data_IF_767010735964
#
_entry.id   IF_767010735964
#
_cell.length_a   1.000
_cell.length_b   1.000
_cell.length_c   1.000
_cell.angle_alpha   90.00
_cell.angle_beta   90.00
_cell.angle_gamma   90.00
#
_symmetry.space_group_name_H-M   'P 1'
#
loop_
_entity.id
_entity.type
_entity.pdbx_description
1 polymer ?
#
# COMPACT_ATOMS: atom_id res chain seq x y z
N UNK A 1 12.57 -9.17 6.57
CA UNK A 1 12.58 -8.10 5.48
C UNK A 1 11.33 -8.44 5.04
N UNK A 2 11.39 -9.48 4.15
CA UNK A 2 10.43 -9.45 3.46
C UNK A 2 8.40 -9.86 4.29
N UNK A 3 8.29 -9.64 5.75
CA UNK A 3 6.92 -9.34 6.43
C UNK A 3 6.53 -8.23 6.23
N UNK A 4 7.19 -6.99 5.68
CA UNK A 4 7.19 -5.58 6.03
C UNK A 4 6.45 -5.38 4.57
N UNK A 5 7.24 -6.08 3.74
CA UNK A 5 6.84 -5.92 2.30
C UNK A 5 5.35 -6.58 1.60
N UNK A 6 5.04 -7.72 2.71
CA UNK A 6 3.94 -8.60 2.26
C UNK A 6 2.99 -7.99 2.73
N UNK A 7 2.90 -7.31 4.06
CA UNK A 7 1.75 -7.04 4.48
C UNK A 7 1.44 -5.35 3.88
N UNK A 8 2.72 -4.60 3.48
CA UNK A 8 2.45 -3.45 2.89
C UNK A 8 1.29 -4.10 1.17
N UNK A 9 1.79 -5.17 0.36
CA UNK A 9 1.30 -4.76 -0.69
C UNK A 9 -0.32 -5.97 -0.62
N UNK A 10 -0.48 -6.79 0.84
CA UNK A 10 -1.11 -7.03 1.48
C UNK A 10 -2.63 -6.36 1.22
N UNK A 11 -2.01 -4.63 2.16
CA UNK A 11 -2.79 -3.76 2.67
C UNK A 11 -3.03 -2.92 0.94
N UNK A 12 -2.41 -3.08 0.21
CA UNK A 12 -2.43 -2.05 -0.80
C UNK A 12 -3.55 -2.70 -1.93
N UNK A 13 -3.37 -4.34 -2.09
CA UNK A 13 -4.39 -5.33 -2.87
C UNK A 13 -5.78 -4.88 -2.05
N UNK A 14 -5.51 -5.14 -0.58
CA UNK A 14 -6.95 -5.24 -0.22
C UNK A 14 -7.75 -3.75 -0.31
N UNK A 15 -6.84 -2.98 -0.21
CA UNK A 15 -7.83 -0.82 0.25
C UNK A 15 -7.94 -1.02 -1.79
N UNK A 16 -7.20 -1.63 -2.64
CA UNK A 16 -7.56 -0.98 -3.65
C UNK A 16 -8.45 -2.12 -4.46
N UNK A 17 -8.35 -2.88 -4.08
CA UNK A 17 -8.89 -4.08 -4.54
C UNK A 17 -8.52 -4.56 -6.10
N UNK A 18 -7.17 -4.50 -5.96
CA UNK A 18 -6.20 -5.17 -6.72
C UNK A 18 -5.49 -6.24 -6.72
N UNK A 19 -5.37 -7.19 -7.44
CA UNK A 19 -4.53 -8.29 -7.78
C UNK A 19 -3.30 -8.04 -7.09
N UNK A 20 -2.68 -9.20 -6.01
CA UNK A 20 -1.16 -9.15 -5.73
C UNK A 20 -0.26 -8.51 -6.48
N UNK A 21 0.58 -8.27 -6.15
CA UNK A 21 2.11 -7.52 -7.37
C UNK A 21 2.74 -8.74 -8.30
N UNK A 22 2.36 -9.91 -7.71
CA UNK A 22 2.77 -11.56 -8.60
C UNK A 22 2.25 -11.38 -9.79
N UNK A 23 0.64 -10.82 -9.68
CA UNK A 23 -0.11 -10.65 -10.98
C UNK A 23 0.07 -9.64 -11.58
N UNK A 24 0.74 -8.70 -11.51
CA UNK A 24 1.22 -7.54 -12.35
C UNK A 24 2.00 -6.71 -12.69
N UNK A 25 2.21 -6.18 -13.80
CA UNK A 25 3.28 -5.95 -14.47
C UNK A 25 4.09 -4.61 -12.92
N UNK A 26 4.75 -4.31 -13.19
CA UNK A 26 6.31 -3.39 -12.44
C UNK A 26 5.15 -2.23 -12.24
N UNK A 27 5.49 -1.89 -13.56
CA UNK A 27 5.37 -0.32 -13.91
C UNK A 27 3.72 0.16 -12.91
N UNK A 28 2.72 -0.96 -13.05
CA UNK A 28 1.40 -1.03 -12.27
C UNK A 28 1.29 -0.58 -11.52
N UNK A 29 1.85 -1.89 -10.74
CA UNK A 29 2.20 -2.51 -9.25
C UNK A 29 2.99 -0.78 -8.38
N UNK A 30 4.22 -0.24 -9.10
CA UNK A 30 4.88 0.95 -8.42
C UNK A 30 4.08 2.42 -8.61
N UNK A 31 2.93 2.69 -9.63
CA UNK A 31 2.10 3.29 -9.79
C UNK A 31 0.82 3.38 -8.43
N UNK A 32 0.11 2.21 -7.96
CA UNK A 32 -0.78 2.06 -7.61
C UNK A 32 0.22 2.26 -5.51
N UNK A 33 1.64 1.53 -5.34
CA UNK A 33 2.03 1.98 -4.31
C UNK A 33 2.17 3.42 -4.23
N UNK A 34 2.55 4.51 -5.00
CA UNK A 34 2.80 5.77 -5.18
C UNK A 34 1.87 6.63 -4.35
N UNK A 35 0.50 5.81 -5.32
CA UNK A 35 -1.25 6.60 -5.17
C UNK A 35 -1.33 6.26 -3.15
N UNK A 36 -1.06 5.01 -2.98
CA UNK A 36 -1.56 4.51 -1.73
C UNK A 36 -0.46 5.38 -1.17
N UNK A 37 0.84 5.84 -0.42
CA UNK A 37 1.94 6.79 0.07
C UNK A 37 1.16 8.07 -0.28
N UNK A 38 0.67 8.95 -1.12
CA UNK A 38 0.24 9.72 -1.64
C UNK A 38 -1.15 10.15 -0.66
N UNK A 39 -2.11 8.80 -0.90
CA UNK A 39 -3.35 8.90 0.23
C UNK A 39 -2.95 8.73 1.57
N UNK A 40 -1.70 7.76 1.77
CA UNK A 40 -1.20 7.85 3.50
C UNK A 40 -0.75 9.93 3.47
N UNK A 41 -0.18 9.99 3.53
CA UNK A 41 0.21 11.54 3.37
C UNK A 41 -0.69 12.30 3.55
N UNK A 42 -1.71 12.24 3.07
CA UNK A 42 -3.38 13.08 2.62
C UNK A 42 -3.80 12.71 4.48
N UNK A 43 -4.15 11.66 4.57
CA UNK A 43 -4.38 11.12 5.66
C UNK A 43 -5.69 10.43 5.46
N UNK A 44 -5.93 10.56 4.13
CA UNK A 44 -7.41 9.38 3.85
C UNK A 44 -7.03 8.06 3.65
N UNK A 45 -6.49 7.65 4.09
CA UNK A 45 -6.21 6.01 4.42
C UNK A 45 -6.82 5.47 5.54
N UNK A 46 -7.52 6.42 7.03
CA UNK A 46 -7.99 6.49 7.99
C UNK A 46 -7.09 5.71 8.98
N UNK A 47 -5.52 5.15 8.09
CA UNK A 47 -5.02 4.97 9.20
C UNK A 47 -4.16 6.21 9.96
N UNK A 48 -4.73 6.54 11.49
CA UNK A 48 -4.12 7.01 12.52
C UNK A 48 -2.91 6.52 12.73
N UNK A 49 -1.44 7.09 12.03
CA UNK A 49 -0.13 7.20 12.73
C UNK A 49 -0.64 6.81 14.35
N UNK A 50 -0.23 5.78 14.53
CA UNK A 50 0.03 5.82 16.01
C UNK A 50 1.15 6.30 16.21
N UNK A 51 1.07 7.55 16.99
CA UNK A 51 2.04 8.76 17.53
C UNK A 51 2.28 7.52 18.89
N UNK A 52 3.14 6.88 18.89
CA UNK A 52 3.92 6.64 20.29
C UNK A 52 4.31 7.66 20.85
N UNK A 53 3.50 8.24 21.20
CA UNK A 53 3.56 9.74 22.56
C UNK A 53 5.21 9.44 23.29
#
# INVERSE_FOLDING_TARGET
MDDLIFKADALISHFLHIPFPEELDDETWSRKWAQINWLSEKGILGLKKQKNG
#
